data_IF_308079171053
#
_entry.id   IF_308079171053
#
_cell.length_a   1.000
_cell.length_b   1.000
_cell.length_c   1.000
_cell.angle_alpha   90.00
_cell.angle_beta   90.00
_cell.angle_gamma   90.00
#
_symmetry.space_group_name_H-M   'P 1'
#
loop_
_entity.id
_entity.type
_entity.pdbx_description
1 polymer ?
#
# COMPACT_ATOMS: atom_id res chain seq x y z
N UNK A 1 16.65 -7.43 9.33
CA UNK A 1 15.09 -8.53 8.82
C UNK A 1 14.47 -7.30 8.18
N UNK A 2 13.88 -7.82 6.80
CA UNK A 2 12.90 -7.21 6.39
C UNK A 2 11.46 -7.75 6.35
N UNK A 3 10.17 -7.07 6.99
CA UNK A 3 8.95 -7.08 7.02
C UNK A 3 8.38 -7.04 5.36
N UNK A 4 7.37 -8.44 5.10
CA UNK A 4 6.98 -8.23 3.93
C UNK A 4 5.62 -7.47 4.29
N UNK A 5 5.38 -5.92 3.64
CA UNK A 5 4.21 -5.63 3.59
C UNK A 5 3.31 -6.34 2.96
N UNK A 6 2.27 -7.34 3.02
CA UNK A 6 1.22 -7.79 1.94
C UNK A 6 -0.14 -6.73 2.37
N UNK A 7 -0.25 -6.66 0.53
CA UNK A 7 -1.66 -6.10 0.35
C UNK A 7 -2.85 -6.61 0.84
N UNK A 8 -3.70 -5.95 1.74
CA UNK A 8 -4.75 -6.74 2.09
C UNK A 8 -5.77 -6.65 1.02
N UNK A 9 -7.01 -7.91 0.90
CA UNK A 9 -7.73 -7.98 -0.30
C UNK A 9 -8.34 -6.77 -0.22
N UNK A 10 -8.65 -5.82 -1.31
CA UNK A 10 -9.01 -4.65 -1.32
C UNK A 10 -10.48 -4.61 -1.93
N UNK A 11 -11.10 -5.86 -2.00
CA UNK A 11 -12.38 -6.33 -2.40
C UNK A 11 -12.77 -7.78 -3.16
N UNK A 12 -13.86 -8.22 -3.20
CA UNK A 12 -14.25 -9.95 -3.89
C UNK A 12 -13.75 -9.88 -5.29
N UNK A 13 -13.77 -8.25 -6.50
CA UNK A 13 -13.55 -7.99 -7.29
C UNK A 13 -12.35 -7.16 -7.52
N UNK A 14 -11.39 -7.14 -6.76
CA UNK A 14 -10.18 -5.95 -6.72
C UNK A 14 -8.88 -6.74 -6.19
N UNK A 15 -8.33 -6.92 -7.19
CA UNK A 15 -7.05 -8.07 -7.43
C UNK A 15 -5.92 -7.16 -7.72
N UNK A 16 -5.52 -6.16 -7.75
CA UNK A 16 -4.99 -5.34 -8.39
C UNK A 16 -4.98 -3.84 -8.07
N UNK A 17 -4.39 -3.02 -7.83
CA UNK A 17 -4.43 -1.49 -7.67
C UNK A 17 -2.68 -1.05 -7.57
N UNK A 18 -2.95 -0.20 -8.53
CA UNK A 18 -1.75 1.31 -9.02
C UNK A 18 -1.10 1.72 -7.83
N UNK A 19 -0.24 1.75 -7.32
CA UNK A 19 0.55 2.42 -6.23
C UNK A 19 0.49 3.75 -6.58
N UNK A 20 -0.47 5.00 -6.53
CA UNK A 20 -0.19 6.43 -6.84
C UNK A 20 0.85 7.33 -6.46
N UNK A 21 1.41 6.84 -5.12
CA UNK A 21 2.33 7.79 -4.46
C UNK A 21 3.20 6.83 -3.48
N UNK A 22 4.51 7.13 -3.66
CA UNK A 22 5.52 6.13 -2.02
C UNK A 22 5.51 7.47 -1.15
N UNK A 23 4.71 7.52 0.46
CA UNK A 23 5.22 8.50 0.98
C UNK A 23 6.88 8.07 2.28
N UNK A 24 6.76 6.93 2.01
CA UNK A 24 8.21 6.32 2.50
C UNK A 24 9.47 6.19 1.84
N UNK A 25 10.42 6.78 1.86
CA UNK A 25 11.87 6.28 0.85
C UNK A 25 12.10 5.13 1.59
N UNK A 26 12.87 4.68 0.69
CA UNK A 26 14.34 3.88 1.09
C UNK A 26 14.81 4.05 2.00
N UNK A 27 15.56 3.39 3.47
CA UNK A 27 16.00 3.90 4.62
C UNK A 27 15.45 4.79 6.05
N UNK A 28 13.96 4.76 5.34
CA UNK A 28 13.04 5.90 6.29
C UNK A 28 12.64 5.05 7.58
N UNK A 29 12.37 5.37 8.47
CA UNK A 29 12.11 4.62 9.81
C UNK A 29 10.32 4.51 9.56
N UNK A 30 9.90 3.26 9.84
CA UNK A 30 8.63 3.11 9.74
C UNK A 30 8.34 2.88 11.31
N UNK A 31 7.20 3.93 11.48
CA UNK A 31 6.19 3.42 12.58
C UNK A 31 4.97 3.37 12.76
N UNK A 32 4.76 2.47 13.94
CA UNK A 32 3.59 1.80 14.06
C UNK A 32 2.27 3.34 13.72
N UNK A 33 1.36 2.78 12.90
CA UNK A 33 0.00 3.75 12.56
C UNK A 33 0.46 4.59 11.37
N UNK A 34 1.53 4.25 10.92
CA UNK A 34 2.38 5.37 9.70
C UNK A 34 1.53 4.60 8.33
N UNK A 35 1.66 5.82 7.36
CA UNK A 35 0.93 5.24 6.35
C UNK A 35 2.51 5.57 5.20
N UNK A 36 2.29 3.85 4.45
CA UNK A 36 3.76 3.31 3.50
C UNK A 36 3.77 4.46 2.03
N UNK A 37 2.88 3.99 0.93
CA UNK A 37 2.15 3.89 0.07
C UNK A 37 0.92 4.34 -0.25
N UNK A 38 -0.24 5.18 -0.71
CA UNK A 38 -1.14 5.30 -1.62
C UNK A 38 -1.55 4.44 -2.41
N UNK A 39 -2.38 3.59 -2.44
CA UNK A 39 -2.99 3.10 -3.85
C UNK A 39 -4.00 3.42 -4.69
N UNK A 40 -4.77 3.06 -5.70
CA UNK A 40 -5.62 3.90 -6.49
C UNK A 40 -5.91 2.62 -6.79
N UNK A 41 -7.37 2.21 -7.04
CA UNK A 41 -8.22 0.62 -7.46
C UNK A 41 -9.13 1.02 -8.54
N UNK A 42 -8.77 0.97 -9.92
CA UNK A 42 -9.86 1.18 -10.97
C UNK A 42 -11.19 1.02 -10.49
N UNK A 43 -11.26 0.27 -9.53
CA UNK A 43 -12.87 0.42 -9.36
C UNK A 43 -13.41 1.18 -8.12
N UNK A 44 -13.81 2.15 -8.82
CA UNK A 44 -14.11 3.32 -7.76
C UNK A 44 -15.78 3.13 -7.81
N UNK A 45 -16.41 2.31 -7.93
CA UNK A 45 -18.08 2.03 -7.84
C UNK A 45 -18.41 0.83 -7.03
#
# INVERSE_FOLDING_TARGET
MATKVIMPQMGESIFEGTITKWLKRVGDRVSRDEPLFEISTDKVD
#
